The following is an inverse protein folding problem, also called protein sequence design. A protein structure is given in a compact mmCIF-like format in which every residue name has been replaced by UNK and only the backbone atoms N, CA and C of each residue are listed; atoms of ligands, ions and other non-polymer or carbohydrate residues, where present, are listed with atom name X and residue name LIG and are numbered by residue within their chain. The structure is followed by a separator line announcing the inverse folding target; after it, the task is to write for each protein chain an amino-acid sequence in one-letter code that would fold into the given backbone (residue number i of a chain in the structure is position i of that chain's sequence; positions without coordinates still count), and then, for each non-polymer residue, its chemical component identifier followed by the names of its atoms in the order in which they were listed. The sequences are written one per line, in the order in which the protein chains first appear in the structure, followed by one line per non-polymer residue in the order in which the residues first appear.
data_IF_983326941419
#
_entry.id   IF_983326941419
#
_cell.length_a   1.000
_cell.length_b   1.000
_cell.length_c   1.000
_cell.angle_alpha   90.00
_cell.angle_beta   90.00
_cell.angle_gamma   90.00
#
_symmetry.space_group_name_H-M   'P 1'
#
loop_
_entity.id
_entity.type
_entity.pdbx_description
1 polymer ?
#
# COMPACT_ATOMS: atom_id res chain seq x y z
N UNK A 1 20.70 15.95 4.38
CA UNK A 1 21.32 14.93 4.29
C UNK A 1 19.43 14.47 3.42
N UNK A 2 18.68 14.67 2.00
CA UNK A 2 17.52 14.64 1.92
C UNK A 2 17.59 12.69 1.12
N UNK A 3 17.86 11.83 1.84
CA UNK A 3 17.93 10.36 1.54
C UNK A 3 16.64 10.52 0.57
N UNK A 4 16.38 10.53 -0.59
CA UNK A 4 15.46 10.09 -1.27
C UNK A 4 15.59 8.62 -1.71
N UNK A 5 14.75 7.76 -1.37
CA UNK A 5 14.63 6.34 -1.73
C UNK A 5 13.87 5.92 -2.67
N UNK A 6 14.02 5.49 -3.52
CA UNK A 6 12.67 5.14 -4.97
C UNK A 6 12.55 3.80 -4.46
N UNK A 7 10.99 3.55 -4.63
CA UNK A 7 10.30 2.60 -4.27
C UNK A 7 9.67 1.69 -5.52
N UNK A 8 9.73 0.64 -5.79
CA UNK A 8 8.85 0.47 -7.05
C UNK A 8 7.46 0.07 -6.37
N UNK A 9 6.57 0.20 -6.89
CA UNK A 9 5.10 0.42 -6.75
C UNK A 9 4.59 -0.39 -7.76
N UNK A 10 4.20 -1.69 -7.33
CA UNK A 10 3.81 -2.59 -8.73
C UNK A 10 2.68 -2.12 -8.85
N UNK A 11 2.07 -1.54 -10.12
CA UNK A 11 0.92 -1.43 -10.99
C UNK A 11 0.48 -1.57 -12.08
N UNK A 12 -0.52 -2.47 -12.24
CA UNK A 12 -0.60 -2.55 -14.27
C UNK A 12 -1.66 -2.05 -14.83
N UNK A 13 -1.44 -1.34 -15.92
CA UNK A 13 -2.00 -0.39 -16.58
C UNK A 13 -3.94 -1.30 -16.72
N UNK A 14 -4.66 -0.48 -16.25
CA UNK A 14 -6.20 -1.07 -15.41
C UNK A 14 -6.11 -1.74 -14.21
N UNK A 15 -5.92 -1.65 -13.31
CA UNK A 15 -5.93 -2.33 -12.04
C UNK A 15 -5.27 -1.05 -11.23
N UNK A 16 -4.51 0.22 -11.68
CA UNK A 16 -4.29 1.39 -10.67
C UNK A 16 -4.86 1.46 -9.38
N UNK A 17 -5.94 1.45 -9.26
CA UNK A 17 -6.30 1.36 -7.70
C UNK A 17 -6.22 0.06 -6.50
N UNK A 18 -5.71 -1.26 -7.09
CA UNK A 18 -5.82 -2.16 -6.22
C UNK A 18 -3.93 -2.66 -6.49
N UNK A 19 -3.78 -3.36 -5.19
CA UNK A 19 -2.81 -3.90 -5.72
C UNK A 19 -2.84 -5.02 -5.92
N UNK A 20 -2.00 -5.41 -7.14
CA UNK A 20 -2.17 -6.20 -7.91
C UNK A 20 -2.17 -7.78 -7.70
N UNK A 21 -1.68 -8.06 -6.60
CA UNK A 21 -1.79 -9.53 -6.31
C UNK A 21 -2.22 -9.65 -4.80
N UNK A 22 -3.56 -10.60 -4.49
CA UNK A 22 -3.81 -10.58 -3.17
C UNK A 22 -2.95 -11.75 -3.23
N UNK A 23 -2.42 -12.28 -2.27
CA UNK A 23 -1.58 -12.89 -1.64
C UNK A 23 -2.30 -14.22 -1.96
N UNK A 24 -1.89 -14.78 -3.54
CA UNK A 24 -2.25 -16.27 -3.75
C UNK A 24 -1.54 -17.18 -3.07
N UNK A 25 -1.79 -18.68 -2.75
CA UNK A 25 -1.08 -19.22 -2.11
C UNK A 25 -0.17 -20.19 -3.37
N UNK A 26 -0.02 -19.50 -4.40
CA UNK A 26 0.74 -19.66 -6.03
C UNK A 26 1.97 -18.72 -5.63
N UNK A 27 2.27 -17.39 -4.47
CA UNK A 27 3.62 -16.86 -4.76
C UNK A 27 3.27 -15.76 -5.50
N UNK A 28 2.34 -15.02 -5.56
CA UNK A 28 2.67 -13.68 -6.31
C UNK A 28 2.83 -13.05 -4.92
N UNK A 29 4.14 -11.79 -5.55
CA UNK A 29 4.26 -10.67 -4.67
C UNK A 29 3.21 -9.93 -3.61
N UNK A 30 2.59 -10.19 -2.67
CA UNK A 30 1.63 -9.08 -2.42
C UNK A 30 2.49 -7.43 -2.35
N UNK A 31 1.83 -6.65 -2.76
CA UNK A 31 2.50 -5.21 -2.51
C UNK A 31 2.90 -5.12 -1.27
N UNK A 32 4.28 -5.09 -0.92
CA UNK A 32 5.20 -5.21 -0.24
C UNK A 32 5.03 -3.88 1.05
N UNK A 33 4.30 -3.03 0.51
CA UNK A 33 3.70 -1.90 1.58
C UNK A 33 2.44 -2.12 1.85
N UNK A 34 1.76 -2.64 1.67
CA UNK A 34 0.00 -3.23 1.98
C UNK A 34 0.38 -4.41 3.24
N UNK A 35 -0.18 -4.16 4.57
CA UNK A 35 0.17 -4.99 5.50
C UNK A 35 -1.26 -4.82 6.87
N UNK A 36 -1.45 -5.91 7.55
CA UNK A 36 -2.74 -5.68 8.38
C UNK A 36 -1.90 -5.28 9.59
N UNK A 37 -2.40 -4.21 10.32
CA UNK A 37 -2.18 -4.13 11.48
C UNK A 37 -3.34 -3.29 12.84
N UNK A 38 -2.94 -3.56 13.45
CA UNK A 38 -4.12 -3.16 15.08
C UNK A 38 -4.09 -1.53 15.34
N UNK A 39 -5.19 -0.61 14.77
CA UNK A 39 -5.22 0.75 14.95
C UNK A 39 -5.84 1.01 16.10
N UNK A 40 -5.25 1.60 16.81
CA UNK A 40 -5.45 1.94 17.99
C UNK A 40 -5.97 3.81 18.39
N UNK A 41 -7.00 3.82 18.48
CA UNK A 41 -7.48 5.46 18.41
C UNK A 41 -7.46 5.77 20.04
N UNK A 42 -6.56 5.74 20.96
CA UNK A 42 -5.95 5.63 22.24
C UNK A 42 -6.51 4.74 23.14
N UNK A 43 -5.98 5.21 24.77
CA UNK A 43 -6.40 4.38 25.49
C UNK A 43 -7.86 4.02 25.74
N UNK A 44 -8.66 4.19 25.66
CA UNK A 44 -10.50 3.94 25.69
C UNK A 44 -11.33 3.30 24.42
N UNK A 45 -10.50 3.41 23.71
CA UNK A 45 -11.42 3.21 22.48
C UNK A 45 -10.73 2.07 22.00
N UNK A 46 -11.79 1.04 21.43
CA UNK A 46 -11.56 -0.14 20.90
C UNK A 46 -10.43 -0.20 19.74
N UNK A 47 -10.12 -1.41 19.85
CA UNK A 47 -8.86 -1.14 18.58
C UNK A 47 -9.35 -1.86 17.79
N UNK A 48 -9.23 -1.43 16.57
CA UNK A 48 -9.71 -1.99 14.83
C UNK A 48 -8.30 -3.24 14.46
N UNK A 49 -8.48 -4.65 14.70
CA UNK A 49 -7.70 -5.37 14.59
C UNK A 49 -7.40 -5.69 13.04
N UNK A 50 -6.59 -5.99 12.68
CA UNK A 50 -6.35 -6.26 11.24
C UNK A 50 -6.95 -5.60 9.88
N UNK A 51 -6.39 -4.42 10.46
CA UNK A 51 -6.42 -3.04 9.45
C UNK A 51 -6.12 -2.94 8.18
N UNK A 52 -6.34 -3.19 6.89
CA UNK A 52 -5.37 -2.70 5.95
C UNK A 52 -4.63 -1.22 6.40
N UNK A 53 -3.08 -1.26 6.04
CA UNK A 53 -2.47 -0.09 6.03
C UNK A 53 -1.18 -0.07 4.86
N UNK A 54 -1.03 1.08 4.55
CA UNK A 54 -0.17 0.83 3.69
C UNK A 54 1.30 1.71 4.29
N UNK A 55 2.23 0.52 4.63
CA UNK A 55 3.92 1.47 5.49
C UNK A 55 4.48 2.20 4.63
N UNK A 56 4.55 2.09 2.86
CA UNK A 56 5.09 3.35 2.66
C UNK A 56 4.99 4.49 2.83
N UNK A 57 3.73 5.05 3.34
CA UNK A 57 3.17 6.45 3.28
C UNK A 57 2.40 6.41 4.81
N UNK A 58 2.28 5.31 5.48
CA UNK A 58 1.83 4.83 6.92
C UNK A 58 0.54 5.53 6.63
N UNK A 59 -0.55 5.08 6.02
CA UNK A 59 -1.65 5.25 5.82
C UNK A 59 -2.69 4.42 5.83
N UNK A 60 -3.83 4.52 7.18
CA UNK A 60 -4.83 3.36 6.49
C UNK A 60 -5.77 3.47 5.29
N UNK A 61 -5.89 2.63 5.25
CA UNK A 61 -6.64 1.65 4.10
C UNK A 61 -8.19 1.41 4.36
N UNK A 62 -9.16 2.33 3.18
CA UNK A 62 -10.51 1.81 3.58
C UNK A 62 -10.94 0.29 3.23
N UNK A 63 -9.43 -0.29 2.65
CA UNK A 63 -10.28 -1.73 1.89
C UNK A 63 -9.37 -2.63 1.96
N UNK A 64 -9.24 -3.73 1.51
CA UNK A 64 -8.17 -5.05 1.83
C UNK A 64 -8.11 -4.85 0.43
N UNK A 65 -6.32 -5.15 0.14
CA UNK A 65 -5.97 -4.84 -1.49
C UNK A 65 -5.69 -3.48 -2.35
N UNK A 66 -6.40 -2.73 -1.38
CA UNK A 66 -6.46 -0.67 -2.12
C UNK A 66 -5.10 -0.18 -1.99
N UNK A 67 -4.57 0.57 -2.85
CA UNK A 67 -3.38 1.36 -3.01
C UNK A 67 -4.31 2.69 -2.06
N UNK A 68 -3.21 3.33 -1.38
CA UNK A 68 -3.11 4.43 -0.82
C UNK A 68 -3.14 5.73 -2.09
N UNK A 69 -4.11 7.29 -1.73
CA UNK A 69 -4.29 7.95 -2.44
C UNK A 69 -2.74 8.15 -3.21
N UNK A 70 -1.73 8.53 -2.08
CA UNK A 70 0.30 8.83 -2.58
C UNK A 70 0.58 7.49 -3.09
N UNK A 71 0.56 6.45 -2.99
CA UNK A 71 0.75 5.90 -4.27
C UNK A 71 -0.02 5.74 -5.33
N UNK A 72 -0.92 5.59 -5.70
CA UNK A 72 -1.71 5.91 -6.74
C UNK A 72 -1.14 7.90 -7.45
N UNK A 73 -1.13 8.39 -6.70
CA UNK A 73 -0.25 9.73 -7.20
C UNK A 73 1.40 9.53 -7.85
N UNK A 74 1.96 8.77 -7.25
CA UNK A 74 3.05 8.43 -7.23
C UNK A 74 2.96 7.74 -8.56
N UNK A 75 2.46 6.59 -9.26
CA UNK A 75 1.94 5.55 -10.17
C UNK A 75 1.59 6.87 -11.43
N UNK A 76 0.56 7.28 -10.57
CA UNK A 76 0.37 8.59 -12.37
C UNK A 76 1.16 9.79 -13.09
N UNK A 77 1.93 9.90 -11.59
CA UNK A 77 3.19 11.38 -12.23
C UNK A 77 4.05 10.21 -12.82
N UNK A 78 4.12 9.08 -13.45
CA UNK A 78 5.15 8.03 -14.60
C UNK A 78 6.42 8.67 -13.80
N UNK A 79 6.64 8.71 -12.61
CA UNK A 79 8.02 8.39 -11.43
C UNK A 79 8.57 6.73 -11.67
N UNK A 80 7.35 6.25 -12.63
CA UNK A 80 8.09 4.86 -13.00
C UNK A 80 9.29 4.86 -14.23
N UNK A 81 10.26 5.26 -13.70
CA UNK A 81 11.31 4.95 -14.68
C UNK A 81 11.22 3.71 -14.43
N UNK A 82 10.36 3.19 -16.10
CA UNK A 82 10.91 2.27 -16.78
C UNK A 82 12.01 2.02 -16.88
N UNK A 83 12.75 0.82 -16.83
CA UNK A 83 13.87 0.02 -17.61
C UNK A 83 13.20 -0.36 -18.92
#
# INVERSE_FOLDING_TARGET
MKILVEHEVPCEKGVEQKCLYPGDYWGNDVCRYHTHRDRTHGRKAPVERRVPKCTLFDEWLPGEYQKCEKCLEATRSGKERLP
#
